data_IF_964073151192
#
_entry.id   IF_964073151192
#
_cell.length_a   1.000
_cell.length_b   1.000
_cell.length_c   1.000
_cell.angle_alpha   90.00
_cell.angle_beta   90.00
_cell.angle_gamma   90.00
#
_symmetry.space_group_name_H-M   'P 1'
#
loop_
_entity.id
_entity.type
_entity.pdbx_description
1 polymer ?
#
# COMPACT_ATOMS: atom_id res chain seq x y z
N UNK A 1 4.22 95.07 -41.74
CA UNK A 1 4.80 95.70 -40.01
C UNK A 1 4.37 94.98 -39.19
N UNK A 2 3.20 95.69 -38.98
CA UNK A 2 2.44 94.92 -38.02
C UNK A 2 1.95 93.32 -38.11
N UNK A 3 1.59 92.78 -39.50
CA UNK A 3 1.04 91.77 -39.77
C UNK A 3 2.16 90.50 -39.43
N UNK A 4 3.23 90.97 -39.79
CA UNK A 4 4.65 90.20 -39.95
C UNK A 4 5.22 89.93 -38.58
N UNK A 5 4.42 91.24 -37.15
CA UNK A 5 4.69 90.69 -35.76
C UNK A 5 4.02 89.95 -35.26
N UNK A 6 3.00 90.21 -35.68
CA UNK A 6 1.36 88.93 -35.20
C UNK A 6 1.75 88.00 -35.92
N UNK A 7 1.97 87.43 -37.08
CA UNK A 7 2.20 85.83 -37.33
C UNK A 7 3.70 85.28 -37.02
N UNK A 8 4.65 86.13 -36.78
CA UNK A 8 6.20 85.77 -35.94
C UNK A 8 5.59 85.54 -34.52
N UNK A 9 4.72 86.07 -33.41
CA UNK A 9 4.12 85.94 -32.18
C UNK A 9 3.48 84.56 -32.85
N UNK A 10 2.71 84.69 -33.00
CA UNK A 10 1.70 83.22 -33.57
C UNK A 10 2.56 81.84 -33.25
N UNK A 11 3.90 82.26 -34.62
CA UNK A 11 4.57 81.33 -34.94
C UNK A 11 5.42 80.57 -33.34
N UNK A 12 5.62 81.91 -32.51
CA UNK A 12 6.45 81.77 -31.13
C UNK A 12 5.62 80.85 -29.98
N UNK A 13 4.69 81.31 -29.99
CA UNK A 13 3.59 80.40 -29.45
C UNK A 13 3.48 79.35 -29.68
N UNK A 14 2.94 78.77 -31.34
CA UNK A 14 3.08 77.68 -31.66
C UNK A 14 3.98 76.81 -31.25
N UNK A 15 5.01 77.20 -31.61
CA UNK A 15 6.23 76.57 -31.14
C UNK A 15 6.72 76.25 -29.56
N UNK A 16 6.64 77.20 -29.28
CA UNK A 16 6.42 76.92 -27.22
C UNK A 16 5.25 75.81 -27.15
N UNK A 17 4.08 75.79 -27.45
CA UNK A 17 3.18 74.74 -27.29
C UNK A 17 3.75 73.81 -28.37
N UNK A 18 4.10 73.00 -29.22
CA UNK A 18 4.73 72.33 -29.55
C UNK A 18 5.59 71.65 -28.46
N UNK A 19 6.79 72.32 -28.31
CA UNK A 19 7.75 72.16 -27.38
C UNK A 19 7.09 71.55 -25.93
N UNK A 20 5.82 72.06 -25.48
CA UNK A 20 5.30 71.74 -24.15
C UNK A 20 4.59 70.33 -24.23
N UNK A 21 3.76 70.39 -25.51
CA UNK A 21 2.96 69.07 -26.07
C UNK A 21 4.88 67.91 -25.76
N UNK A 22 5.17 67.80 -26.48
CA UNK A 22 6.71 67.02 -26.69
C UNK A 22 7.09 66.38 -25.04
N UNK A 23 7.83 67.77 -24.33
CA UNK A 23 7.72 67.34 -23.55
C UNK A 23 7.10 66.84 -22.24
N UNK A 24 5.72 67.21 -22.33
CA UNK A 24 4.73 66.46 -21.89
C UNK A 24 4.76 64.74 -22.44
N UNK A 25 4.59 64.89 -23.53
CA UNK A 25 4.83 63.29 -24.18
C UNK A 25 5.78 62.54 -23.78
N UNK A 26 6.74 63.24 -23.64
CA UNK A 26 8.32 62.45 -22.99
C UNK A 26 8.36 62.13 -21.99
N UNK A 27 7.44 62.71 -20.98
CA UNK A 27 7.56 62.48 -19.50
C UNK A 27 6.83 61.02 -19.36
N UNK A 28 5.38 61.30 -19.89
CA UNK A 28 4.49 60.29 -19.84
C UNK A 28 5.12 58.68 -20.57
N UNK A 29 5.31 58.98 -21.56
CA UNK A 29 6.26 57.57 -21.81
C UNK A 29 6.89 56.95 -21.05
N UNK A 30 7.99 57.83 -20.53
CA UNK A 30 8.95 57.52 -19.07
C UNK A 30 8.45 57.12 -18.23
N UNK A 31 7.48 57.72 -17.52
CA UNK A 31 6.52 57.32 -16.64
C UNK A 31 5.53 55.79 -17.06
N UNK A 32 5.25 55.41 -18.23
CA UNK A 32 4.44 54.06 -19.05
C UNK A 32 5.73 52.91 -18.72
N UNK A 33 6.98 53.34 -18.63
CA UNK A 33 8.10 52.39 -19.35
C UNK A 33 8.64 52.15 -17.91
N UNK A 34 8.64 52.75 -17.18
CA UNK A 34 8.97 52.65 -15.50
C UNK A 34 7.85 51.84 -15.13
N UNK A 35 6.94 52.35 -15.01
CA UNK A 35 5.83 51.62 -14.58
C UNK A 35 5.58 50.07 -14.90
N UNK A 36 5.35 49.74 -15.99
CA UNK A 36 5.68 48.57 -17.04
C UNK A 36 7.00 47.59 -16.64
N UNK A 37 7.99 48.36 -16.41
CA UNK A 37 9.13 47.47 -15.70
C UNK A 37 9.22 46.58 -14.60
N UNK A 38 8.53 47.73 -13.74
CA UNK A 38 8.05 47.79 -12.44
C UNK A 38 7.61 46.54 -12.08
N UNK A 39 5.89 46.63 -12.76
CA UNK A 39 5.27 45.65 -13.10
C UNK A 39 5.68 44.29 -13.63
N UNK A 40 6.70 44.47 -14.85
CA UNK A 40 7.24 43.12 -15.24
C UNK A 40 8.40 42.37 -14.29
N UNK A 41 9.05 43.52 -13.40
CA UNK A 41 9.74 42.77 -12.51
C UNK A 41 9.53 42.22 -10.96
N UNK A 42 8.07 42.60 -10.90
CA UNK A 42 6.99 41.72 -9.67
C UNK A 42 6.48 40.69 -9.96
N UNK A 43 5.56 40.73 -11.27
CA UNK A 43 5.24 39.58 -11.59
C UNK A 43 6.59 38.63 -11.61
N UNK A 44 7.83 38.67 -12.04
CA UNK A 44 8.59 38.04 -12.37
C UNK A 44 9.24 37.10 -10.99
N UNK A 45 9.79 38.13 -10.05
CA UNK A 45 9.62 37.94 -8.70
C UNK A 45 8.47 37.00 -7.83
N UNK A 46 7.12 37.34 -8.52
CA UNK A 46 6.55 35.91 -7.82
C UNK A 46 6.06 34.84 -8.42
N UNK A 47 6.39 35.21 -10.11
CA UNK A 47 6.47 33.69 -10.48
C UNK A 47 7.20 33.01 -10.18
N UNK A 48 8.85 33.45 -10.21
CA UNK A 48 10.31 32.78 -9.73
C UNK A 48 9.70 31.62 -7.67
N UNK A 49 9.14 32.98 -7.28
CA UNK A 49 8.65 32.25 -5.93
C UNK A 49 7.59 30.95 -6.19
N UNK A 50 6.64 31.05 -6.60
CA UNK A 50 6.01 29.98 -6.86
C UNK A 50 6.56 29.09 -7.60
N UNK A 51 7.26 29.18 -8.58
CA UNK A 51 7.84 28.10 -9.24
C UNK A 51 8.86 27.21 -8.16
N UNK A 52 10.08 28.08 -7.34
CA UNK A 52 10.35 27.58 -6.65
C UNK A 52 9.68 26.90 -5.31
N UNK A 53 8.45 27.20 -4.99
CA UNK A 53 7.42 26.43 -4.12
C UNK A 53 6.62 25.66 -4.27
N UNK A 54 6.27 25.44 -5.79
CA UNK A 54 6.18 24.24 -6.77
C UNK A 54 7.43 23.13 -6.92
N UNK A 55 8.47 23.22 -6.89
CA UNK A 55 9.61 22.54 -7.00
C UNK A 55 9.85 21.81 -5.52
N UNK A 56 9.53 22.16 -4.81
CA UNK A 56 9.96 22.01 -3.27
C UNK A 56 8.67 21.07 -2.71
N UNK A 57 7.40 21.39 -3.29
CA UNK A 57 6.35 20.49 -3.62
C UNK A 57 6.52 19.51 -3.99
N UNK A 58 7.07 19.00 -4.94
CA UNK A 58 7.06 18.43 -5.97
C UNK A 58 8.02 17.27 -5.80
N UNK A 59 9.45 17.70 -5.36
CA UNK A 59 10.45 17.23 -4.61
C UNK A 59 10.11 16.25 -3.48
N UNK A 60 9.17 16.63 -2.56
CA UNK A 60 8.84 16.30 -0.89
C UNK A 60 7.99 14.96 -1.44
N UNK A 61 6.80 15.71 -2.50
CA UNK A 61 5.63 14.38 -3.13
C UNK A 61 6.45 13.06 -3.89
N UNK A 62 7.63 13.69 -4.70
CA UNK A 62 8.22 12.68 -5.00
C UNK A 62 9.19 11.41 -4.21
N UNK A 63 9.66 11.87 -3.32
CA UNK A 63 10.48 11.08 -2.35
C UNK A 63 9.16 10.61 -1.41
N UNK A 64 8.28 11.13 -0.86
CA UNK A 64 7.30 10.44 0.07
C UNK A 64 6.90 9.14 -0.69
N UNK A 65 6.04 9.53 -2.17
CA UNK A 65 6.08 8.37 -3.22
C UNK A 65 6.76 7.06 -3.20
N UNK A 66 7.84 7.54 -3.13
CA UNK A 66 8.94 6.69 -3.78
C UNK A 66 9.36 5.67 -2.32
N UNK A 67 9.75 6.56 -0.85
CA UNK A 67 9.19 5.72 0.01
C UNK A 67 8.57 4.85 0.71
N UNK A 68 6.71 5.42 0.20
CA UNK A 68 5.97 4.50 0.14
C UNK A 68 6.03 3.05 -0.92
N UNK A 69 5.82 3.21 -1.87
CA UNK A 69 6.40 2.39 -2.94
C UNK A 69 7.50 1.11 -2.54
N UNK A 70 8.91 1.67 -1.98
CA UNK A 70 9.91 0.81 -1.53
C UNK A 70 8.91 0.03 -0.39
N UNK A 71 8.32 0.88 1.17
CA UNK A 71 7.96 0.45 1.80
C UNK A 71 6.95 -1.06 1.21
N UNK A 72 5.97 -0.89 0.65
CA UNK A 72 5.44 -1.58 -0.20
C UNK A 72 5.66 -2.48 -0.91
N UNK A 73 7.13 -2.67 -1.51
CA UNK A 73 7.78 -4.06 -2.02
C UNK A 73 7.97 -4.37 -1.50
N UNK A 74 8.63 -4.13 -0.04
CA UNK A 74 9.37 -5.01 1.08
C UNK A 74 8.41 -5.47 1.84
N UNK A 75 7.23 -4.88 2.04
CA UNK A 75 6.12 -5.65 3.16
C UNK A 75 5.04 -6.94 1.85
N UNK A 76 5.32 -6.31 0.72
CA UNK A 76 4.89 -7.55 -0.31
C UNK A 76 5.73 -9.10 -0.04
N UNK A 77 7.07 -8.49 -0.14
CA UNK A 77 8.17 -9.78 -0.56
C UNK A 77 8.08 -10.32 0.54
N UNK A 78 8.43 -9.90 1.95
CA UNK A 78 8.08 -10.34 3.49
C UNK A 78 7.07 -11.13 3.60
N UNK A 79 5.64 -10.90 2.92
CA UNK A 79 4.30 -11.78 3.19
C UNK A 79 4.33 -12.60 2.40
N UNK A 80 5.45 -12.59 0.89
CA UNK A 80 5.56 -13.70 -0.13
C UNK A 80 6.56 -14.76 0.67
N UNK A 81 7.14 -14.52 1.37
CA UNK A 81 8.33 -14.98 1.61
C UNK A 81 7.52 -15.98 3.28
N UNK A 82 6.78 -15.64 3.84
CA UNK A 82 5.76 -15.73 5.32
C UNK A 82 4.95 -17.44 4.53
N UNK A 83 4.67 -16.61 3.51
CA UNK A 83 3.33 -17.84 2.62
C UNK A 83 4.31 -19.32 2.49
N UNK A 84 5.59 -18.83 2.21
CA UNK A 84 6.20 -19.90 1.37
C UNK A 84 6.77 -20.99 2.35
N UNK A 85 7.01 -20.20 3.76
CA UNK A 85 7.44 -20.89 4.82
C UNK A 85 6.29 -22.05 5.40
N UNK A 86 4.82 -21.04 5.53
CA UNK A 86 3.64 -22.03 6.01
C UNK A 86 3.30 -22.89 4.45
N UNK A 87 3.66 -22.66 3.50
CA UNK A 87 3.38 -23.88 2.42
C UNK A 87 4.28 -25.09 2.60
N UNK A 88 5.40 -24.84 2.73
CA UNK A 88 6.75 -25.83 2.79
C UNK A 88 6.36 -26.20 4.16
N UNK A 89 6.14 -25.88 5.64
CA UNK A 89 5.60 -26.14 6.74
C UNK A 89 4.32 -27.19 6.62
N UNK A 90 3.81 -27.04 6.14
CA UNK A 90 2.08 -27.76 6.12
C UNK A 90 2.88 -28.92 5.05
N UNK A 91 3.56 -28.89 3.61
CA UNK A 91 3.88 -29.73 2.92
C UNK A 91 4.67 -30.97 3.61
N UNK A 92 5.70 -30.31 4.85
CA UNK A 92 6.27 -31.63 5.25
C UNK A 92 5.21 -32.37 6.53
N UNK A 93 4.20 -31.79 7.14
CA UNK A 93 2.92 -31.96 7.75
C UNK A 93 2.07 -33.31 7.32
N UNK A 94 2.42 -32.77 5.75
CA UNK A 94 1.28 -33.59 4.83
C UNK A 94 2.20 -34.96 4.24
N UNK A 95 3.64 -34.85 4.39
CA UNK A 95 4.82 -35.82 3.67
C UNK A 95 4.81 -36.25 4.66
N UNK A 96 4.68 -36.13 5.87
CA UNK A 96 5.65 -37.04 6.69
C UNK A 96 5.07 -38.40 6.99
N UNK A 97 5.89 -39.57 7.66
CA UNK A 97 6.05 -40.75 7.67
C UNK A 97 4.39 -41.27 8.35
N UNK A 98 3.85 -42.31 7.93
CA UNK A 98 2.46 -42.88 8.78
C UNK A 98 2.77 -42.92 10.23
N UNK A 99 3.78 -43.14 10.48
CA UNK A 99 3.62 -43.50 12.04
C UNK A 99 4.02 -42.12 12.78
N UNK A 100 4.24 -41.31 12.21
CA UNK A 100 4.95 -39.85 12.55
C UNK A 100 2.74 -39.44 12.71
N UNK A 101 2.19 -39.64 11.57
CA UNK A 101 1.33 -39.11 10.91
C UNK A 101 0.00 -40.00 11.74
N UNK A 102 0.18 -40.82 12.28
CA UNK A 102 -0.77 -42.02 13.46
C UNK A 102 -0.46 -41.14 14.50
N UNK A 103 0.74 -41.49 15.12
CA UNK A 103 0.44 -40.36 16.28
C UNK A 103 0.44 -39.35 16.72
N UNK A 104 0.69 -38.43 15.77
CA UNK A 104 -0.30 -36.75 15.54
C UNK A 104 -1.93 -37.20 15.58
N UNK A 105 -2.48 -38.09 15.14
CA UNK A 105 -4.11 -37.98 14.44
C UNK A 105 -4.39 -38.89 15.66
N UNK A 106 -3.70 -39.83 16.53
CA UNK A 106 -4.36 -39.85 18.06
C UNK A 106 -4.73 -38.78 19.10
N UNK A 107 -3.05 -38.03 18.92
CA UNK A 107 -3.45 -37.02 20.01
C UNK A 107 -4.30 -35.99 19.28
N UNK A 108 -4.88 -35.92 18.53
CA UNK A 108 -5.64 -34.70 18.02
C UNK A 108 -7.39 -35.56 18.06
N UNK A 109 -7.47 -36.87 18.17
CA UNK A 109 -9.21 -37.48 18.37
C UNK A 109 -8.85 -37.32 20.15
N UNK A 110 -7.35 -37.70 20.92
CA UNK A 110 -7.45 -37.68 22.65
C UNK A 110 -8.03 -36.07 22.82
N UNK A 111 -7.66 -34.87 22.13
CA UNK A 111 -7.53 -33.61 22.54
C UNK A 111 -9.38 -33.61 22.34
N UNK A 112 -9.58 -33.95 21.06
CA UNK A 112 -11.45 -33.92 21.07
C UNK A 112 -12.60 -34.60 21.57
N UNK A 113 -11.95 -35.99 22.43
CA UNK A 113 -12.75 -36.52 23.07
C UNK A 113 -13.25 -35.69 24.05
N UNK A 114 -12.22 -34.71 24.68
CA UNK A 114 -13.38 -33.72 26.26
C UNK A 114 -14.38 -33.07 25.36
N UNK A 115 -14.50 -33.29 23.97
CA UNK A 115 -15.75 -32.15 23.44
C UNK A 115 -16.43 -33.42 22.88
N UNK A 116 -16.40 -34.58 22.17
CA UNK A 116 -16.93 -35.16 21.41
C UNK A 116 -16.48 -37.14 21.95
N UNK A 117 -17.56 -37.42 23.32
CA UNK A 117 -17.08 -38.44 23.62
C UNK A 117 -16.52 -39.51 22.71
N UNK A 118 -17.15 -39.59 21.55
CA UNK A 118 -17.48 -41.01 20.73
C UNK A 118 -16.96 -40.28 19.56
N UNK A 119 -16.04 -39.87 18.73
CA UNK A 119 -16.03 -39.25 17.56
C UNK A 119 -15.76 -39.97 16.31
N UNK A 120 -16.45 -40.06 15.09
CA UNK A 120 -16.11 -40.48 13.71
C UNK A 120 -14.98 -39.37 13.17
N UNK A 121 -14.07 -40.24 12.51
CA UNK A 121 -12.98 -39.66 11.49
C UNK A 121 -13.56 -39.40 10.60
N UNK A 122 -13.37 -38.23 9.75
CA UNK A 122 -13.40 -38.30 8.48
C UNK A 122 -11.49 -38.11 7.81
N UNK A 123 -11.22 -38.30 7.37
CA UNK A 123 -9.67 -39.04 6.88
C UNK A 123 -9.80 -38.60 5.19
N UNK A 124 -8.64 -38.20 4.73
CA UNK A 124 -7.69 -38.50 3.35
C UNK A 124 -8.05 -40.17 3.08
N UNK A 125 -8.27 -40.64 1.79
CA UNK A 125 -8.07 -41.47 1.33
C UNK A 125 -6.73 -41.94 0.94
N UNK A 126 -6.06 -40.96 1.03
CA UNK A 126 -4.50 -41.89 1.44
C UNK A 126 -3.92 -42.51 2.36
N UNK A 127 -4.38 -42.20 3.29
CA UNK A 127 -4.59 -42.41 4.53
C UNK A 127 -5.04 -43.82 4.37
N UNK A 128 -4.36 -44.76 5.17
CA UNK A 128 -4.89 -46.28 5.73
C UNK A 128 -4.93 -46.62 6.83
N UNK A 129 -5.47 -45.27 7.85
CA UNK A 129 -5.61 -45.85 9.54
C UNK A 129 -7.14 -46.28 9.16
N UNK A 130 -7.42 -47.32 10.86
CA UNK A 130 -8.44 -47.55 10.92
C UNK A 130 -9.08 -46.71 11.66
N UNK A 131 -10.37 -47.64 12.03
CA UNK A 131 -11.12 -46.98 13.51
C UNK A 131 -10.61 -47.34 14.69
N UNK A 132 -9.72 -48.63 14.83
CA UNK A 132 -8.86 -49.48 15.57
C UNK A 132 -7.76 -48.39 15.97
N UNK A 133 -6.88 -47.82 15.24
CA UNK A 133 -5.69 -47.47 15.26
C UNK A 133 -5.81 -45.88 15.80
N UNK A 134 -6.77 -45.38 15.51
CA UNK A 134 -7.14 -43.99 15.97
C UNK A 134 -7.95 -44.27 17.78
N UNK A 135 -8.21 -44.91 17.88
CA UNK A 135 -9.42 -45.18 18.64
C UNK A 135 -10.88 -44.26 18.63
N UNK A 136 -11.32 -44.59 17.84
CA UNK A 136 -12.78 -43.95 17.18
C UNK A 136 -13.74 -44.67 16.56
N UNK A 137 -15.01 -44.37 16.85
CA UNK A 137 -16.40 -45.06 16.57
C UNK A 137 -16.30 -45.79 15.37
N UNK A 138 -15.94 -44.91 13.73
CA UNK A 138 -16.34 -45.22 12.46
C UNK A 138 -14.67 -44.13 12.04
N UNK A 139 -14.54 -44.78 11.06
CA UNK A 139 -14.03 -43.81 9.95
C UNK A 139 -14.03 -43.65 8.78
N UNK A 140 -14.82 -42.35 8.34
CA UNK A 140 -14.71 -42.13 6.62
C UNK A 140 -13.71 -41.49 5.92
N UNK A 141 -13.61 -41.82 4.71
CA UNK A 141 -12.76 -40.84 3.79
C UNK A 141 -13.70 -40.00 2.71
N UNK A 142 -12.47 -38.96 2.57
CA UNK A 142 -12.94 -37.93 2.06
C UNK A 142 -12.04 -37.44 1.20
N UNK A 143 -12.31 -37.73 -0.40
CA UNK A 143 -11.10 -36.74 -1.23
C UNK A 143 -10.69 -35.51 -1.39
N UNK A 144 -11.91 -34.79 -0.69
CA UNK A 144 -11.66 -33.12 0.03
C UNK A 144 -10.62 -33.15 0.91
N UNK A 145 -10.26 -34.25 1.90
CA UNK A 145 -9.01 -34.20 2.80
C UNK A 145 -7.52 -34.32 2.30
N UNK A 146 -6.80 -33.45 2.63
CA UNK A 146 -5.55 -34.06 1.98
C UNK A 146 -4.67 -34.58 3.44
N UNK A 147 -4.21 -33.80 4.31
CA UNK A 147 -4.17 -34.36 5.32
C UNK A 147 -4.56 -34.13 6.93
N UNK A 148 -4.55 -34.91 7.87
CA UNK A 148 -5.33 -34.32 8.96
C UNK A 148 -6.42 -35.05 8.85
N UNK A 149 -7.57 -34.83 9.99
CA UNK A 149 -8.67 -35.38 10.49
C UNK A 149 -9.32 -34.56 10.52
N UNK A 150 -10.64 -34.87 10.24
CA UNK A 150 -12.34 -34.16 10.61
C UNK A 150 -13.14 -34.56 11.70
N UNK A 151 -13.54 -34.37 13.26
CA UNK A 151 -13.82 -35.31 13.71
C UNK A 151 -15.32 -34.75 14.05
N UNK A 152 -16.41 -35.51 13.76
CA UNK A 152 -18.00 -35.64 13.71
C UNK A 152 -18.37 -36.35 14.98
N UNK A 153 -19.27 -35.76 15.24
CA UNK A 153 -20.56 -36.78 16.46
C UNK A 153 -21.28 -37.07 15.16
N UNK A 154 -21.98 -38.32 16.06
CA UNK A 154 -22.78 -39.52 16.27
C UNK A 154 -24.22 -38.44 15.05
N UNK A 155 -24.13 -37.23 15.51
CA UNK A 155 -25.31 -36.68 15.06
C UNK A 155 -25.22 -35.71 13.91
N UNK A 156 -24.18 -35.85 13.53
CA UNK A 156 -23.50 -34.88 13.17
C UNK A 156 -23.65 -33.16 12.98
N UNK A 157 -24.06 -33.49 14.44
CA UNK A 157 -24.20 -31.63 14.87
C UNK A 157 -22.66 -30.72 15.25
N UNK A 158 -22.08 -31.37 15.62
CA UNK A 158 -20.55 -30.90 15.81
C UNK A 158 -19.64 -31.46 15.10
N UNK A 159 -18.50 -30.50 14.66
CA UNK A 159 -17.84 -31.15 14.23
C UNK A 159 -16.39 -30.04 14.43
N UNK A 160 -15.60 -30.72 14.58
CA UNK A 160 -14.16 -30.53 14.68
C UNK A 160 -13.41 -30.55 13.59
N UNK A 161 -12.67 -29.73 13.17
CA UNK A 161 -11.71 -29.35 12.20
C UNK A 161 -10.18 -29.46 12.66
N UNK A 162 -9.56 -30.88 12.26
CA UNK A 162 -8.35 -30.89 12.80
C UNK A 162 -7.32 -31.11 12.01
N UNK A 163 -7.43 -30.53 10.41
CA UNK A 163 -6.78 -30.81 9.58
C UNK A 163 -5.27 -30.01 10.04
N UNK A 164 -4.02 -30.62 9.24
CA UNK A 164 -3.32 -30.08 9.41
C UNK A 164 -2.82 -28.15 8.88
N UNK A 165 -4.03 -27.83 8.15
CA UNK A 165 -3.94 -26.59 7.44
C UNK A 165 -4.44 -26.13 8.60
N UNK A 166 -5.32 -26.40 9.07
CA UNK A 166 -6.57 -25.47 10.05
C UNK A 166 -5.61 -25.21 11.48
N UNK A 167 -4.79 -26.73 11.74
CA UNK A 167 -3.82 -26.57 12.98
C UNK A 167 -3.07 -25.46 12.32
N UNK A 168 -2.08 -25.20 11.96
CA UNK A 168 -0.99 -24.54 11.10
C UNK A 168 -1.70 -23.31 11.27
N UNK A 169 -2.42 -23.23 10.96
CA UNK A 169 -3.23 -22.21 10.59
C UNK A 169 -3.33 -21.13 12.01
N UNK A 170 -4.07 -21.78 12.92
CA UNK A 170 -4.35 -21.59 14.16
C UNK A 170 -3.11 -20.87 14.93
N UNK A 171 -2.14 -21.73 14.74
CA UNK A 171 -0.55 -21.46 15.61
C UNK A 171 0.35 -20.22 14.69
N UNK A 172 0.03 -20.12 13.06
CA UNK A 172 0.55 -19.54 12.55
C UNK A 172 -0.18 -17.66 12.81
N UNK A 173 -1.32 -17.95 12.52
CA UNK A 173 -2.01 -16.43 13.05
C UNK A 173 -1.37 -15.80 14.55
N UNK A 174 -1.25 -16.97 15.68
CA UNK A 174 -0.67 -16.90 17.29
C UNK A 174 0.82 -16.22 16.84
N UNK A 175 1.38 -16.65 16.24
CA UNK A 175 2.49 -16.76 16.32
C UNK A 175 3.33 -15.88 15.14
N UNK A 176 2.57 -15.40 14.03
CA UNK A 176 3.20 -14.24 13.48
C UNK A 176 4.13 -13.59 13.42
N UNK A 177 3.83 -13.15 14.36
CA UNK A 177 5.12 -11.85 15.33
C UNK A 177 5.88 -12.37 15.24
N UNK A 178 6.46 -13.26 16.04
CA UNK A 178 7.24 -14.24 16.25
C UNK A 178 8.32 -14.74 15.23
N UNK A 179 7.60 -15.46 13.92
CA UNK A 179 7.78 -15.82 13.01
C UNK A 179 8.83 -14.68 12.55
N UNK A 180 8.12 -13.36 11.86
CA UNK A 180 7.94 -12.45 10.93
C UNK A 180 9.74 -11.78 12.47
N UNK A 181 9.72 -11.55 13.62
CA UNK A 181 10.52 -10.99 14.26
C UNK A 181 12.07 -11.82 14.08
N UNK A 182 11.77 -13.20 13.73
CA UNK A 182 12.87 -13.80 13.76
C UNK A 182 13.60 -14.37 12.46
N UNK A 183 12.42 -14.26 11.46
CA UNK A 183 12.79 -13.95 9.72
C UNK A 183 13.60 -12.75 9.43
N UNK A 184 12.96 -11.54 9.88
CA UNK A 184 13.04 -10.26 8.81
C UNK A 184 14.00 -8.99 10.35
N UNK A 185 13.86 -9.60 11.51
CA UNK A 185 15.13 -8.87 12.79
C UNK A 185 13.83 -8.06 13.67
#
# INVERSE_FOLDING_TARGET
>A
MALDKVTAEIMAISDEAVAKIQAETAAEIARIQSETETKIAELKESEDKRLADTIDRMDRQEVSSAELESKKIVLAKKKEVLSEVFDETLAELEGASAEQKLKHYKNMVNAAKTIIPEPKAIISENDKFTAKDLGVKKVEKDSRIKAGLILQSEDGQIEIDMQYSALLRTVWDRGIKNVSDILFG
#
